data_IF_583890217680
#
_entry.id   IF_583890217680
#
_cell.length_a   1.000
_cell.length_b   1.000
_cell.length_c   1.000
_cell.angle_alpha   90.00
_cell.angle_beta   90.00
_cell.angle_gamma   90.00
#
_symmetry.space_group_name_H-M   'P 1'
#
loop_
_entity.id
_entity.type
_entity.pdbx_description
1 polymer ?
#
# COMPACT_ATOMS: atom_id res chain seq x y z
N UNK A 1 -38.38 -45.52 19.36
CA UNK A 1 -37.51 -44.93 19.13
C UNK A 1 -37.78 -43.99 18.02
N UNK A 2 -36.50 -42.94 17.87
CA UNK A 2 -36.34 -42.13 16.73
C UNK A 2 -37.36 -41.65 16.26
N UNK A 3 -37.30 -39.92 16.62
CA UNK A 3 -37.65 -39.10 16.01
C UNK A 3 -37.11 -38.65 15.18
N UNK A 4 -36.78 -38.36 13.23
CA UNK A 4 -36.24 -37.57 12.23
C UNK A 4 -35.83 -36.78 12.26
N UNK A 5 -34.74 -35.76 12.75
CA UNK A 5 -34.85 -34.48 12.49
C UNK A 5 -34.23 -34.17 11.00
N UNK A 6 -35.51 -33.51 10.29
CA UNK A 6 -34.94 -33.25 8.84
C UNK A 6 -34.04 -31.97 9.46
N UNK A 7 -32.66 -32.00 8.74
CA UNK A 7 -31.90 -30.59 8.84
C UNK A 7 -32.16 -29.97 7.50
N UNK A 8 -33.23 -28.56 7.26
CA UNK A 8 -32.46 -28.30 5.92
C UNK A 8 -31.47 -27.63 5.56
N UNK A 9 -30.92 -28.48 4.28
CA UNK A 9 -29.79 -27.62 3.37
C UNK A 9 -29.86 -26.50 3.21
N UNK A 10 -29.24 -25.40 3.71
CA UNK A 10 -29.11 -24.26 3.82
C UNK A 10 -28.26 -24.33 2.01
N UNK A 11 -28.88 -23.83 0.92
CA UNK A 11 -28.02 -23.69 -0.08
C UNK A 11 -26.95 -22.27 0.25
N UNK A 12 -25.81 -22.15 0.36
CA UNK A 12 -25.12 -21.20 0.09
C UNK A 12 -25.10 -20.51 -0.92
N UNK A 13 -25.75 -18.99 -1.26
CA UNK A 13 -25.69 -18.25 -2.19
C UNK A 13 -24.10 -17.82 -2.34
N UNK A 14 -23.76 -17.18 -3.64
CA UNK A 14 -22.20 -17.08 -3.98
C UNK A 14 -22.61 -15.81 -3.67
N UNK A 15 -21.66 -15.16 -2.57
CA UNK A 15 -21.86 -14.06 -2.21
C UNK A 15 -21.02 -13.37 -3.64
N UNK A 16 -22.07 -12.60 -4.15
CA UNK A 16 -21.14 -11.62 -5.33
C UNK A 16 -20.50 -10.58 -4.57
N UNK A 17 -18.85 -10.83 -4.74
CA UNK A 17 -18.35 -9.99 -4.33
C UNK A 17 -18.61 -8.45 -4.98
N UNK A 18 -19.36 -7.82 -4.53
CA UNK A 18 -19.62 -6.52 -5.43
C UNK A 18 -17.86 -5.75 -5.45
N UNK A 19 -17.60 -5.79 -6.79
CA UNK A 19 -16.42 -4.98 -7.32
C UNK A 19 -17.15 -3.37 -6.46
N UNK A 20 -16.03 -2.90 -5.51
CA UNK A 20 -15.83 -1.71 -4.93
C UNK A 20 -14.83 -1.17 -6.04
N UNK A 21 -15.74 -0.69 -7.48
CA UNK A 21 -14.72 0.56 -8.28
C UNK A 21 -15.03 1.57 -7.29
N UNK A 22 -13.81 2.31 -6.26
CA UNK A 22 -13.86 3.26 -5.69
C UNK A 22 -13.67 4.37 -7.05
N UNK A 23 -13.78 5.09 -7.63
CA UNK A 23 -13.35 5.62 -8.73
C UNK A 23 -12.81 6.54 -8.16
N UNK A 24 -11.05 6.44 -8.87
CA UNK A 24 -10.66 7.48 -8.93
C UNK A 24 -10.99 8.63 -9.22
N UNK A 25 -11.54 9.79 -8.76
CA UNK A 25 -11.85 11.04 -9.09
C UNK A 25 -10.73 11.51 -10.12
N UNK A 26 -9.75 11.38 -10.07
CA UNK A 26 -8.89 11.62 -11.26
C UNK A 26 -8.32 11.46 -12.06
N UNK A 27 -8.19 11.86 -13.45
CA UNK A 27 -8.35 11.38 -14.98
C UNK A 27 -6.87 10.80 -14.92
N UNK A 28 -6.51 9.59 -15.22
CA UNK A 28 -5.13 8.72 -15.57
C UNK A 28 -3.90 10.27 -16.19
N UNK A 29 -2.84 10.87 -15.53
CA UNK A 29 -2.20 11.61 -16.12
C UNK A 29 -2.60 12.96 -15.53
N UNK A 30 -3.32 13.22 -14.43
CA UNK A 30 -3.19 14.47 -13.48
C UNK A 30 -1.77 14.79 -13.45
N UNK A 31 -1.29 15.78 -13.66
CA UNK A 31 -0.18 16.09 -12.60
C UNK A 31 -0.21 16.25 -11.21
N UNK A 32 0.33 16.38 -10.17
CA UNK A 32 -0.25 16.29 -8.67
C UNK A 32 0.60 18.10 -7.89
N UNK A 33 -0.85 18.08 -7.52
CA UNK A 33 -0.69 19.83 -7.18
C UNK A 33 0.40 19.99 -6.39
N UNK A 34 1.02 19.36 -5.34
CA UNK A 34 2.37 19.01 -4.97
C UNK A 34 3.31 18.11 -4.88
N UNK A 35 3.81 18.06 -4.75
CA UNK A 35 5.42 16.67 -4.75
C UNK A 35 5.73 16.67 -3.90
N UNK A 36 6.25 15.61 -2.78
CA UNK A 36 7.18 15.10 -2.16
C UNK A 36 8.41 14.69 -1.61
N UNK A 37 9.82 14.89 -1.62
CA UNK A 37 10.61 14.03 -2.13
C UNK A 37 10.79 13.01 -1.17
N UNK A 38 11.18 11.48 -1.59
CA UNK A 38 11.26 9.99 -1.37
C UNK A 38 12.67 10.47 0.07
N UNK A 39 12.43 9.65 0.91
CA UNK A 39 13.58 10.35 1.75
C UNK A 39 14.36 8.58 1.68
N UNK A 40 13.48 7.54 1.57
CA UNK A 40 13.80 6.48 1.99
C UNK A 40 12.52 5.41 1.40
N UNK A 41 13.05 4.25 0.74
CA UNK A 41 12.54 3.13 0.67
C UNK A 41 12.47 2.10 1.54
N UNK A 42 11.43 1.91 2.54
CA UNK A 42 11.59 1.05 3.44
C UNK A 42 11.28 -0.29 2.81
N UNK A 43 10.48 -0.71 2.11
CA UNK A 43 9.93 -2.36 1.14
C UNK A 43 9.11 -1.49 0.29
N UNK A 44 9.20 -2.60 -0.99
CA UNK A 44 8.20 -2.69 -1.71
C UNK A 44 6.98 -1.62 -1.69
N UNK A 45 6.17 -1.52 -0.47
CA UNK A 45 4.71 -0.76 -1.05
C UNK A 45 4.80 0.09 0.41
N UNK A 46 5.81 0.74 1.18
CA UNK A 46 6.13 1.49 2.21
C UNK A 46 7.48 2.66 1.38
N UNK A 47 7.07 3.83 2.02
CA UNK A 47 7.91 4.71 1.58
C UNK A 47 8.05 5.72 3.23
N UNK A 48 8.97 6.45 2.99
CA UNK A 48 9.21 7.83 3.92
C UNK A 48 9.58 8.96 2.68
N UNK A 49 8.44 10.55 2.97
CA UNK A 49 8.34 11.19 2.67
C UNK A 49 8.76 12.19 3.75
N UNK A 50 9.27 13.37 2.95
CA UNK A 50 9.52 14.76 3.48
C UNK A 50 8.05 15.79 3.22
N UNK A 51 7.54 16.14 4.33
CA UNK A 51 6.34 17.09 4.12
C UNK A 51 6.93 17.83 5.30
N UNK A 52 6.77 19.40 5.04
CA UNK A 52 6.54 20.48 6.13
C UNK A 52 7.80 20.43 6.83
N UNK A 53 9.04 19.73 6.81
CA UNK A 53 10.10 19.63 7.61
C UNK A 53 9.88 17.99 8.46
N UNK A 54 9.06 18.09 8.38
CA UNK A 54 8.96 16.06 8.70
C UNK A 54 8.98 15.03 7.81
N UNK A 55 8.98 13.78 8.61
CA UNK A 55 9.44 12.84 7.84
C UNK A 55 8.33 12.30 7.96
N UNK A 56 7.35 11.66 7.35
CA UNK A 56 6.21 10.82 7.24
C UNK A 56 6.38 9.24 6.54
N UNK A 57 5.62 8.38 6.90
CA UNK A 57 5.82 7.07 6.60
C UNK A 57 4.60 7.10 5.58
N UNK A 58 4.33 6.66 4.22
CA UNK A 58 2.95 6.49 3.37
C UNK A 58 3.34 5.02 3.24
N UNK A 59 2.33 4.11 3.07
CA UNK A 59 1.61 3.16 2.62
C UNK A 59 1.19 3.62 1.63
N UNK A 60 1.66 2.93 -0.06
CA UNK A 60 1.27 2.42 -1.05
C UNK A 60 -0.61 1.98 -1.03
N UNK A 61 -1.59 2.82 -1.33
CA UNK A 61 -2.68 1.99 -1.51
C UNK A 61 -2.54 0.85 -2.72
N UNK A 62 -3.80 0.05 -2.31
CA UNK A 62 -3.45 -1.26 -3.83
C UNK A 62 -2.83 -1.63 -3.99
N UNK A 63 -0.98 -1.42 -3.13
CA UNK A 63 0.01 -2.75 -3.11
C UNK A 63 0.38 -3.15 -1.88
N UNK A 64 0.36 -4.35 -2.12
CA UNK A 64 0.85 -5.23 -0.93
C UNK A 64 2.37 -6.37 -1.57
N UNK A 65 3.54 -5.63 -1.12
CA UNK A 65 4.75 -6.65 -1.37
C UNK A 65 5.12 -7.16 -0.42
N UNK A 66 5.94 -8.41 -0.73
CA UNK A 66 6.73 -8.53 0.10
C UNK A 66 7.66 -8.47 1.40
N UNK A 67 7.88 -8.82 2.67
CA UNK A 67 8.22 -8.16 3.94
C UNK A 67 9.75 -8.33 3.50
N UNK A 68 10.62 -7.61 3.62
CA UNK A 68 12.18 -7.97 3.68
C UNK A 68 12.04 -8.57 5.14
N UNK A 69 13.40 -9.60 5.09
CA UNK A 69 14.45 -10.98 6.57
C UNK A 69 14.44 -9.42 6.96
N UNK A 70 14.35 -9.29 8.20
CA UNK A 70 15.03 -7.99 9.06
C UNK A 70 15.03 -8.68 10.68
N UNK A 71 16.43 -8.25 11.69
CA UNK A 71 16.92 -9.04 12.85
C UNK A 71 15.86 -7.94 13.69
N UNK A 72 15.22 -6.93 13.15
CA UNK A 72 14.57 -5.81 13.88
C UNK A 72 13.54 -5.78 14.45
N UNK A 73 12.62 -7.02 13.56
CA UNK A 73 11.48 -7.06 13.25
C UNK A 73 10.93 -8.49 12.88
N UNK A 74 10.81 -9.61 14.15
CA UNK A 74 10.65 -11.08 14.27
C UNK A 74 9.43 -11.34 13.06
N UNK A 75 9.52 -12.74 12.62
CA UNK A 75 9.04 -12.84 11.64
C UNK A 75 7.43 -12.86 12.45
N UNK A 76 5.71 -12.89 11.80
CA UNK A 76 4.80 -12.35 12.37
C UNK A 76 3.75 -12.81 11.15
N UNK A 77 2.56 -13.25 11.93
CA UNK A 77 1.08 -13.64 11.19
C UNK A 77 1.11 -12.13 10.06
N UNK A 78 1.53 -11.00 11.03
CA UNK A 78 0.78 -9.66 10.21
C UNK A 78 1.88 -8.79 9.47
N UNK A 79 3.15 -9.60 9.12
CA UNK A 79 4.19 -9.08 9.30
C UNK A 79 5.39 -10.16 8.81
N UNK A 80 4.90 -11.17 7.39
CA UNK A 80 5.74 -12.48 7.34
C UNK A 80 7.27 -11.77 6.43
N UNK A 81 8.58 -12.73 6.95
CA UNK A 81 9.51 -12.16 6.46
C UNK A 81 9.80 -13.27 5.49
N UNK A 82 10.09 -12.99 3.97
CA UNK A 82 9.85 -13.50 3.01
C UNK A 82 10.74 -13.43 1.87
N UNK A 83 10.93 -14.48 1.07
CA UNK A 83 12.10 -14.55 -0.04
C UNK A 83 11.83 -13.52 -0.89
N UNK A 84 11.35 -13.31 -0.62
CA UNK A 84 11.50 -11.52 -2.39
C UNK A 84 11.58 -10.07 -1.63
N UNK A 85 11.31 -10.22 -0.45
CA UNK A 85 11.24 -8.75 0.04
C UNK A 85 12.30 -7.83 0.01
N UNK A 86 13.62 -8.20 -0.04
CA UNK A 86 14.47 -7.25 -0.80
C UNK A 86 14.49 -6.98 -1.70
N UNK A 87 13.93 -7.92 -2.83
CA UNK A 87 13.98 -7.36 -4.07
C UNK A 87 12.68 -7.21 -5.02
N UNK A 88 12.04 -6.84 -3.71
CA UNK A 88 11.05 -5.61 -3.90
C UNK A 88 11.04 -4.46 -3.90
N UNK A 89 12.16 -4.23 -2.58
CA UNK A 89 12.06 -3.06 -2.18
C UNK A 89 13.71 -2.32 -3.26
N UNK A 90 14.12 -3.53 -3.62
CA UNK A 90 15.30 -2.84 -4.55
C UNK A 90 14.85 -2.57 -5.89
N UNK A 91 14.02 -3.05 -6.52
CA UNK A 91 12.72 -2.67 -7.21
C UNK A 91 12.03 -1.20 -7.30
N UNK A 92 11.36 -1.52 -6.13
CA UNK A 92 10.46 -0.08 -5.70
C UNK A 92 12.23 1.08 -5.45
N UNK A 93 13.31 0.75 -5.43
CA UNK A 93 14.06 2.00 -4.78
C UNK A 93 14.78 2.36 -6.51
N UNK A 94 14.53 1.52 -7.34
CA UNK A 94 15.13 1.60 -8.71
C UNK A 94 14.00 2.58 -9.82
N UNK A 95 12.88 1.89 -9.55
CA UNK A 95 11.61 3.02 -10.03
C UNK A 95 11.81 4.43 -9.46
N UNK A 96 11.42 4.63 -8.49
CA UNK A 96 11.71 5.91 -7.82
C UNK A 96 12.30 6.70 -8.34
N UNK A 97 14.19 6.06 -8.54
CA UNK A 97 14.99 6.61 -8.95
C UNK A 97 15.30 7.15 -10.07
N UNK A 98 14.53 6.00 -10.71
CA UNK A 98 14.72 6.37 -12.30
C UNK A 98 13.31 7.46 -12.77
N UNK A 99 12.43 7.97 -11.94
CA UNK A 99 11.82 9.16 -12.17
C UNK A 99 12.36 10.40 -11.41
N UNK A 100 13.16 10.15 -11.27
CA UNK A 100 13.84 11.80 -10.34
C UNK A 100 14.61 12.28 -11.48
N UNK A 101 15.23 13.62 -11.45
CA UNK A 101 15.84 14.25 -12.67
C UNK A 101 17.62 13.54 -12.09
N UNK A 102 18.62 13.95 -13.40
CA UNK A 102 20.12 13.01 -12.46
C UNK A 102 20.80 14.48 -11.10
N UNK A 103 20.64 13.62 -10.09
CA UNK A 103 21.20 14.56 -8.93
C UNK A 103 20.58 14.76 -7.95
N UNK A 104 18.84 14.56 -8.04
CA UNK A 104 17.87 15.32 -6.97
C UNK A 104 17.78 13.73 -6.28
N UNK A 105 16.92 13.83 -5.67
CA UNK A 105 16.08 12.95 -4.89
C UNK A 105 14.94 12.70 -5.97
N UNK A 106 14.00 11.56 -5.60
CA UNK A 106 12.94 11.19 -6.23
C UNK A 106 11.54 11.80 -5.44
N UNK A 107 10.97 12.49 -6.41
CA UNK A 107 9.63 13.29 -5.71
C UNK A 107 8.44 12.35 -6.69
N UNK A 108 7.55 12.72 -5.45
CA UNK A 108 6.10 11.99 -6.10
C UNK A 108 4.98 12.77 -5.41
N UNK A 109 3.83 12.57 -6.50
CA UNK A 109 2.43 13.48 -5.76
C UNK A 109 1.88 12.48 -4.97
N UNK A 110 1.11 12.88 -4.08
CA UNK A 110 0.12 11.87 -3.24
C UNK A 110 -1.35 12.33 -3.53
N UNK A 111 -1.91 11.07 -4.06
CA UNK A 111 -3.41 10.74 -4.68
C UNK A 111 -4.14 10.51 -3.15
N UNK A 112 -5.06 11.10 -2.11
CA UNK A 112 -5.94 10.39 -1.41
C UNK A 112 -7.71 9.70 -2.05
N UNK A 113 -7.80 8.78 -2.19
CA UNK A 113 -9.23 8.42 -2.34
C UNK A 113 -10.25 9.41 -1.79
N UNK A 114 -11.00 9.86 -2.68
CA UNK A 114 -12.56 10.58 -2.12
C UNK A 114 -11.83 12.14 -1.77
N UNK A 115 -10.27 12.48 -1.96
CA UNK A 115 -9.77 13.82 -1.65
C UNK A 115 -9.43 13.77 0.12
N UNK A 116 -9.24 13.00 0.53
CA UNK A 116 -9.36 13.07 2.27
C UNK A 116 -7.99 12.15 2.43
N UNK A 117 -7.57 12.57 3.10
CA UNK A 117 -5.96 12.19 3.82
C UNK A 117 -6.69 11.26 5.11
N UNK A 118 -6.33 9.84 4.92
CA UNK A 118 -6.62 8.78 5.62
C UNK A 118 -5.57 8.18 6.18
N UNK A 119 -5.06 7.83 7.49
CA UNK A 119 -4.32 7.21 8.32
C UNK A 119 -4.52 5.70 8.70
N UNK A 120 -3.77 4.53 8.51
CA UNK A 120 -3.71 3.32 8.63
C UNK A 120 -3.39 3.10 10.28
N UNK A 121 -3.93 1.71 11.01
CA UNK A 121 -3.91 1.72 12.14
C UNK A 121 -2.63 1.79 13.24
N UNK A 122 -1.53 1.83 12.16
CA UNK A 122 -0.19 1.78 12.71
C UNK A 122 0.75 3.83 12.25
N UNK A 123 -0.36 4.59 12.34
CA UNK A 123 -0.39 6.25 11.88
C UNK A 123 0.75 6.45 10.43
N UNK A 124 0.72 5.35 9.83
CA UNK A 124 0.97 5.21 8.34
C UNK A 124 0.24 6.28 7.59
N UNK A 125 0.66 7.49 6.61
CA UNK A 125 -0.49 7.80 5.74
C UNK A 125 -1.00 6.95 4.53
N UNK A 126 -2.12 7.06 3.69
CA UNK A 126 -2.71 5.86 2.85
C UNK A 126 -2.33 6.80 1.78
N UNK A 127 -1.80 6.79 0.65
CA UNK A 127 -1.81 7.22 -0.91
C UNK A 127 -1.96 6.62 -2.11
N UNK A 128 -2.12 7.05 -3.15
CA UNK A 128 -1.50 6.86 -4.36
C UNK A 128 -0.23 7.14 -4.51
N UNK A 129 0.62 7.01 -5.04
CA UNK A 129 1.93 7.79 -5.51
C UNK A 129 1.55 8.05 -7.17
N UNK A 130 1.59 9.50 -7.42
CA UNK A 130 0.94 9.67 -8.73
C UNK A 130 1.92 10.83 -9.02
#
# INVERSE_FOLDING_TARGET
MLAALLAPLLALAPSQAADLHVPSDLPAGTPPAHTFEVTRVVDGDTIWIERGGEREKLRLLNVDTEEKISSWHPDSTSKPQTVFGEETKIWAKELFESIAEPGERPRVGLLFPGGREVRGRYGRLLAEVI
#
